data_IF_824221396018
#
_entry.id   IF_824221396018
#
_cell.length_a   1.000
_cell.length_b   1.000
_cell.length_c   1.000
_cell.angle_alpha   90.00
_cell.angle_beta   90.00
_cell.angle_gamma   90.00
#
_symmetry.space_group_name_H-M   'P 1'
#
loop_
_entity.id
_entity.type
_entity.pdbx_description
1 polymer ?
#
# COMPACT_ATOMS: atom_id res chain seq x y z
N UNK A 1 15.25 59.50 37.62
CA UNK A 1 16.19 58.75 38.77
C UNK A 1 15.82 57.44 38.71
N UNK A 2 16.26 56.36 38.29
CA UNK A 2 16.58 54.89 37.63
C UNK A 2 14.88 54.48 37.27
N UNK A 3 14.99 54.04 36.34
CA UNK A 3 14.28 52.94 35.60
C UNK A 3 14.85 51.36 36.12
N UNK A 4 13.64 50.95 37.15
CA UNK A 4 13.81 50.28 37.97
C UNK A 4 12.35 49.80 37.75
N UNK A 5 11.88 48.61 37.35
CA UNK A 5 12.70 46.98 36.41
C UNK A 5 11.93 46.88 35.68
N UNK A 6 12.78 46.91 34.40
CA UNK A 6 12.63 45.69 33.19
C UNK A 6 12.98 44.76 33.45
N UNK A 7 12.81 43.59 34.29
CA UNK A 7 13.13 42.44 34.63
C UNK A 7 12.20 41.23 35.15
N UNK A 8 10.84 42.27 35.85
CA UNK A 8 9.76 41.19 36.65
C UNK A 8 8.90 40.64 35.05
N UNK A 9 9.26 40.22 34.69
CA UNK A 9 8.45 39.16 34.07
C UNK A 9 7.43 38.52 35.17
N UNK A 10 6.70 38.83 35.98
CA UNK A 10 5.99 38.03 36.94
C UNK A 10 6.37 36.80 37.07
N UNK A 11 6.33 35.71 38.34
CA UNK A 11 6.14 34.55 38.06
C UNK A 11 5.23 33.93 37.31
N UNK A 12 3.99 34.88 37.41
CA UNK A 12 2.39 34.33 36.78
C UNK A 12 2.37 34.70 35.30
N UNK A 13 2.90 35.03 34.52
CA UNK A 13 3.35 35.20 32.86
C UNK A 13 4.63 33.86 32.82
N UNK A 14 5.43 33.31 33.71
CA UNK A 14 6.03 32.75 33.37
C UNK A 14 5.53 30.70 33.56
N UNK A 15 4.67 31.16 34.77
CA UNK A 15 3.59 29.91 34.97
C UNK A 15 2.41 29.21 34.03
N UNK A 16 1.88 30.62 33.25
CA UNK A 16 0.79 30.89 32.20
C UNK A 16 1.69 30.38 31.07
N UNK A 17 2.85 30.67 30.70
CA UNK A 17 3.49 29.93 29.60
C UNK A 17 3.75 28.56 29.73
N UNK A 18 3.75 27.81 30.79
CA UNK A 18 4.04 26.33 31.14
C UNK A 18 2.80 25.81 30.16
N UNK A 19 2.29 25.98 30.70
CA UNK A 19 0.69 25.06 29.63
C UNK A 19 0.64 25.41 28.38
N UNK A 20 0.91 26.26 28.03
CA UNK A 20 0.86 27.20 26.13
C UNK A 20 1.92 26.23 25.76
N UNK A 21 2.60 26.11 26.61
CA UNK A 21 4.69 25.36 26.30
C UNK A 21 3.76 23.71 26.07
N UNK A 22 3.01 23.17 27.03
CA UNK A 22 2.52 21.95 27.00
C UNK A 22 1.47 21.19 25.80
N UNK A 23 0.63 22.52 25.64
CA UNK A 23 -0.28 21.72 24.45
C UNK A 23 0.57 22.44 23.38
N UNK A 24 1.62 23.06 23.11
CA UNK A 24 2.27 23.08 21.70
C UNK A 24 2.88 21.76 21.63
N UNK A 25 3.79 21.17 22.42
CA UNK A 25 4.37 20.00 22.66
C UNK A 25 3.22 18.63 22.25
N UNK A 26 2.20 18.86 22.56
CA UNK A 26 1.13 17.89 22.51
C UNK A 26 0.78 17.82 21.17
N UNK A 27 0.70 19.08 20.88
CA UNK A 27 -0.18 19.59 19.12
C UNK A 27 1.23 18.71 18.31
N UNK A 28 2.49 19.55 18.70
CA UNK A 28 3.39 18.87 17.62
C UNK A 28 3.74 17.28 17.45
N UNK A 29 3.97 16.88 18.97
CA UNK A 29 3.78 15.30 18.55
C UNK A 29 2.79 14.50 18.18
N UNK A 30 1.11 15.02 17.99
CA UNK A 30 0.08 14.39 17.62
C UNK A 30 0.08 14.60 16.55
N UNK A 31 0.68 15.88 15.63
CA UNK A 31 0.65 16.50 14.04
C UNK A 31 1.54 14.87 13.79
N UNK A 32 2.50 14.71 14.25
CA UNK A 32 3.65 13.77 13.70
C UNK A 32 3.70 11.88 13.51
N UNK A 33 2.29 11.87 14.93
CA UNK A 33 1.88 11.02 15.29
C UNK A 33 0.90 10.31 13.81
N UNK A 34 0.19 11.29 14.08
CA UNK A 34 -0.96 11.23 12.64
C UNK A 34 -0.08 11.38 11.09
N UNK A 35 1.18 12.50 11.00
CA UNK A 35 1.57 12.23 9.93
C UNK A 35 2.31 10.51 9.35
N UNK A 36 3.32 10.09 10.93
CA UNK A 36 3.36 8.76 10.39
C UNK A 36 2.73 7.59 10.23
N UNK A 37 1.62 7.94 10.91
CA UNK A 37 0.04 6.62 10.55
C UNK A 37 -0.33 7.13 8.71
N UNK A 38 -0.57 8.57 8.86
CA UNK A 38 -0.77 8.70 7.30
C UNK A 38 -0.20 7.96 6.28
N UNK A 39 1.13 8.33 6.51
CA UNK A 39 2.50 7.77 5.27
C UNK A 39 2.45 6.42 5.66
N UNK A 40 1.80 5.64 6.56
CA UNK A 40 1.83 4.28 6.62
C UNK A 40 0.77 3.58 5.72
N UNK A 41 -0.28 4.06 6.15
CA UNK A 41 -1.92 4.33 5.48
C UNK A 41 -1.56 4.20 3.92
N UNK A 42 -0.77 4.91 3.52
CA UNK A 42 -0.28 5.84 2.00
C UNK A 42 0.34 4.36 1.58
N UNK A 43 1.47 4.11 2.03
CA UNK A 43 2.40 3.85 1.14
C UNK A 43 1.91 1.86 1.30
N UNK A 44 0.85 1.45 2.11
CA UNK A 44 -0.37 0.31 1.97
C UNK A 44 -1.25 0.37 1.13
N UNK A 45 -1.77 1.58 0.53
CA UNK A 45 -2.74 1.75 -0.27
C UNK A 45 -2.32 1.54 -1.93
N UNK A 46 -0.79 2.65 -1.96
CA UNK A 46 0.29 2.45 -2.85
C UNK A 46 0.17 1.09 -3.48
N UNK A 47 1.16 0.09 -2.55
CA UNK A 47 1.26 -1.35 -2.55
C UNK A 47 -0.09 -2.44 -3.10
N UNK A 48 -1.08 -1.92 -2.27
CA UNK A 48 -2.61 -2.55 -2.84
C UNK A 48 -2.79 -2.32 -3.97
N UNK A 49 -2.70 -0.89 -4.56
CA UNK A 49 -3.00 -0.50 -5.81
C UNK A 49 -2.12 -1.69 -7.14
N UNK A 50 -0.98 -1.37 -6.61
CA UNK A 50 0.35 -1.97 -7.27
C UNK A 50 0.50 -3.36 -7.73
N UNK A 51 -0.39 -3.97 -6.91
CA UNK A 51 -0.58 -5.53 -7.25
C UNK A 51 -1.76 -5.68 -7.34
N UNK A 52 -2.97 -4.40 -7.15
CA UNK A 52 -4.56 -4.77 -7.84
C UNK A 52 -3.68 -4.73 -9.47
N UNK A 53 -3.32 -3.64 -9.85
CA UNK A 53 -2.71 -3.66 -11.38
C UNK A 53 -1.87 -4.36 -11.80
N UNK A 54 -1.62 -5.11 -11.16
CA UNK A 54 -0.12 -6.41 -11.27
C UNK A 54 -1.31 -7.82 -11.90
N UNK A 55 -2.38 -7.83 -10.42
CA UNK A 55 -3.52 -8.75 -11.22
C UNK A 55 -4.20 -8.64 -12.16
N UNK A 56 -4.18 -7.11 -12.72
CA UNK A 56 -5.04 -7.11 -13.75
C UNK A 56 -4.55 -7.54 -15.10
N UNK A 57 -3.03 -6.61 -15.21
CA UNK A 57 -2.20 -7.23 -16.35
C UNK A 57 -2.19 -8.88 -16.07
N UNK A 58 -1.72 -9.62 -15.52
CA UNK A 58 -1.27 -11.06 -15.49
C UNK A 58 -2.83 -11.52 -15.73
N UNK A 59 -3.78 -11.44 -15.30
CA UNK A 59 -5.40 -11.96 -15.38
C UNK A 59 -5.44 -11.75 -17.37
N UNK A 60 -5.31 -10.50 -17.66
CA UNK A 60 -5.74 -9.48 -18.71
C UNK A 60 -4.45 -10.30 -20.04
N UNK A 61 -3.30 -10.44 -19.51
CA UNK A 61 -2.27 -11.25 -20.71
C UNK A 61 -2.50 -12.75 -20.80
N UNK A 62 -2.87 -13.45 -19.63
CA UNK A 62 -3.51 -14.94 -19.89
C UNK A 62 -4.71 -14.95 -19.85
N UNK A 63 -5.63 -14.37 -19.95
CA UNK A 63 -7.12 -14.81 -20.82
C UNK A 63 -6.76 -14.71 -22.14
N UNK A 64 -7.08 -16.38 -22.58
CA UNK A 64 -7.72 -16.82 -23.66
C UNK A 64 -8.40 -16.04 -24.44
N UNK A 65 -7.84 -15.45 -25.63
CA UNK A 65 -7.97 -14.37 -26.63
C UNK A 65 -9.15 -15.39 -27.47
N UNK A 66 -10.26 -15.55 -26.79
CA UNK A 66 -11.14 -16.93 -28.33
C UNK A 66 -11.94 -15.61 -29.00
N UNK A 67 -11.91 -14.33 -28.69
CA UNK A 67 -12.02 -13.37 -29.93
C UNK A 67 -12.35 -12.13 -29.65
N UNK A 68 -12.22 -11.10 -31.25
CA UNK A 68 -11.38 -10.16 -30.66
C UNK A 68 -12.33 -9.12 -30.02
N UNK A 69 -13.17 -9.12 -29.30
CA UNK A 69 -14.53 -8.30 -28.36
C UNK A 69 -14.44 -8.88 -26.63
N UNK A 70 -14.08 -10.00 -26.01
CA UNK A 70 -14.45 -9.92 -24.81
C UNK A 70 -13.33 -10.74 -24.61
N UNK A 71 -12.48 -10.83 -23.30
CA UNK A 71 -11.17 -11.68 -22.92
C UNK A 71 -11.75 -12.26 -21.78
N UNK A 72 -12.35 -13.59 -21.72
CA UNK A 72 -12.82 -14.26 -20.83
C UNK A 72 -11.59 -14.38 -19.65
N UNK A 73 -12.07 -14.51 -18.50
CA UNK A 73 -11.12 -14.65 -16.98
C UNK A 73 -10.70 -15.94 -17.21
N UNK A 74 -10.54 -16.83 -18.26
CA UNK A 74 -10.14 -18.22 -18.29
C UNK A 74 -8.27 -18.52 -18.96
N UNK A 75 -7.73 -19.09 -18.06
CA UNK A 75 -6.51 -19.11 -17.81
C UNK A 75 -5.99 -20.73 -17.80
N UNK A 76 -5.40 -20.98 -19.33
CA UNK A 76 -4.33 -22.23 -19.21
C UNK A 76 -3.42 -21.99 -18.32
N UNK A 77 -3.41 -23.20 -17.50
CA UNK A 77 -1.96 -24.05 -16.63
C UNK A 77 -0.96 -23.80 -17.33
N UNK A 78 -0.83 -23.93 -18.55
CA UNK A 78 0.36 -23.88 -19.46
C UNK A 78 1.27 -22.26 -19.66
N UNK A 79 0.34 -21.12 -19.58
CA UNK A 79 0.45 -19.67 -19.82
C UNK A 79 0.28 -19.14 -18.16
N UNK A 80 0.48 -19.62 -17.17
CA UNK A 80 0.32 -19.00 -16.14
C UNK A 80 1.93 -19.39 -15.53
N UNK A 81 2.75 -20.72 -16.10
CA UNK A 81 4.00 -20.89 -16.04
C UNK A 81 5.50 -20.12 -16.87
N UNK A 82 4.37 -18.99 -17.62
CA UNK A 82 5.39 -18.16 -19.01
C UNK A 82 5.08 -16.87 -18.31
N UNK A 83 4.06 -16.35 -17.05
CA UNK A 83 4.72 -15.14 -16.44
C UNK A 83 5.88 -14.69 -16.07
N UNK A 84 6.57 -14.25 -16.28
CA UNK A 84 7.76 -13.35 -16.01
C UNK A 84 7.69 -12.28 -14.87
N UNK A 85 7.38 -13.21 -13.51
CA UNK A 85 6.97 -12.29 -12.30
C UNK A 85 8.74 -11.55 -12.23
N UNK A 86 9.52 -11.66 -12.64
CA UNK A 86 10.98 -10.91 -12.34
C UNK A 86 10.83 -9.30 -13.26
N UNK A 87 10.16 -9.15 -14.33
CA UNK A 87 9.76 -8.38 -14.87
C UNK A 87 8.69 -7.65 -14.60
N UNK A 88 7.77 -8.10 -13.57
CA UNK A 88 6.39 -6.96 -13.23
C UNK A 88 7.44 -6.90 -11.94
N UNK A 89 8.16 -7.53 -11.19
CA UNK A 89 8.52 -6.89 -9.84
C UNK A 89 9.38 -5.74 -10.03
N UNK A 90 10.30 -5.58 -11.61
CA UNK A 90 11.18 -4.50 -11.65
C UNK A 90 10.00 -3.39 -12.59
N UNK A 91 8.75 -3.85 -12.99
CA UNK A 91 8.38 -2.79 -13.48
C UNK A 91 7.64 -1.92 -12.68
N UNK A 92 7.07 -2.66 -11.87
CA UNK A 92 5.71 -2.25 -10.59
C UNK A 92 7.06 -1.57 -9.50
N UNK A 93 8.23 -1.79 -9.42
CA UNK A 93 9.71 -1.46 -8.51
C UNK A 93 8.85 -1.90 -7.02
N UNK A 94 8.55 -3.53 -7.09
CA UNK A 94 8.00 -3.91 -6.01
C UNK A 94 9.71 -4.74 -5.71
N UNK A 95 9.91 -5.24 -4.42
CA UNK A 95 10.70 -5.81 -3.49
C UNK A 95 10.74 -7.42 -4.12
N UNK A 96 9.67 -7.94 -3.30
CA UNK A 96 9.20 -9.30 -4.21
C UNK A 96 7.83 -9.29 -4.86
N UNK A 97 7.68 -10.40 -5.77
CA UNK A 97 6.44 -11.00 -6.31
C UNK A 97 6.01 -12.25 -6.44
N UNK A 98 5.64 -12.42 -6.02
CA UNK A 98 4.45 -13.97 -5.91
C UNK A 98 3.41 -13.80 -6.74
N UNK A 99 3.32 -14.99 -8.21
CA UNK A 99 2.16 -15.26 -9.19
C UNK A 99 1.86 -16.08 -8.49
N UNK A 100 0.61 -17.01 -7.99
CA UNK A 100 0.55 -18.22 -8.55
C UNK A 100 -1.01 -18.97 -7.47
N UNK A 101 -1.42 -20.03 -7.64
CA UNK A 101 -2.48 -20.67 -6.78
C UNK A 101 -2.67 -21.13 -5.44
N UNK A 102 -1.34 -20.50 -4.75
CA UNK A 102 -1.40 -20.41 -3.26
C UNK A 102 -0.82 -18.98 -2.70
N UNK A 103 -1.56 -18.67 -1.82
CA UNK A 103 -1.04 -17.60 -0.97
C UNK A 103 0.45 -17.87 -0.64
N UNK A 104 1.47 -17.07 -1.26
CA UNK A 104 2.93 -16.72 -0.71
C UNK A 104 3.60 -15.94 -0.70
N UNK A 105 3.79 -15.15 0.75
CA UNK A 105 4.18 -13.64 0.97
C UNK A 105 3.69 -13.47 1.74
N UNK A 106 3.59 -11.73 2.36
CA UNK A 106 2.99 -11.46 3.25
C UNK A 106 1.51 -9.86 3.31
N UNK A 107 1.86 -9.61 2.14
CA UNK A 107 0.58 -8.74 1.06
C UNK A 107 0.18 -9.40 0.04
N UNK A 108 -1.31 -10.25 0.14
CA UNK A 108 -1.82 -10.54 -1.04
C UNK A 108 -2.92 -10.24 -1.05
N UNK A 109 -3.42 -10.34 -3.09
CA UNK A 109 -4.74 -10.22 -3.39
C UNK A 109 -4.90 -11.41 -3.87
N UNK A 110 -6.36 -11.30 -4.11
CA UNK A 110 -6.80 -12.57 -5.04
C UNK A 110 -7.19 -12.05 -5.89
N UNK A 111 -7.79 -12.64 -7.30
CA UNK A 111 -8.38 -12.18 -8.30
C UNK A 111 -9.36 -14.12 -8.60
N UNK A 112 -10.60 -13.90 -8.73
CA UNK A 112 -11.57 -15.52 -9.44
C UNK A 112 -11.00 -15.75 -10.87
N UNK A 113 -10.85 -16.28 -11.16
CA UNK A 113 -10.43 -16.50 -12.61
C UNK A 113 -11.16 -18.33 -12.63
N UNK A 114 -11.71 -18.63 -14.07
CA UNK A 114 -11.90 -19.63 -15.02
C UNK A 114 -10.65 -20.32 -15.17
N UNK A 115 -10.57 -22.06 -14.99
CA UNK A 115 -8.71 -22.51 -15.38
C UNK A 115 -9.38 -23.90 -15.44
N UNK A 116 -8.45 -24.02 -16.93
CA UNK A 116 -8.13 -25.28 -16.92
C UNK A 116 -9.00 -25.59 -18.13
N UNK A 117 -9.14 -26.79 -18.79
CA UNK A 117 -10.15 -26.95 -19.97
C UNK A 117 -11.71 -27.47 -19.37
N UNK A 118 -11.63 -28.00 -18.54
CA UNK A 118 -13.12 -28.54 -17.11
C UNK A 118 -13.55 -26.72 -17.04
N UNK A 119 -12.59 -26.12 -17.15
CA UNK A 119 -13.46 -24.28 -16.69
C UNK A 119 -13.97 -24.28 -15.46
N UNK A 120 -12.99 -25.32 -14.17
CA UNK A 120 -12.63 -24.91 -12.71
C UNK A 120 -12.83 -23.62 -12.39
N UNK A 121 -13.41 -22.72 -11.28
CA UNK A 121 -13.21 -21.23 -11.01
C UNK A 121 -12.55 -21.84 -9.62
N UNK A 122 -10.80 -20.84 -9.68
CA UNK A 122 -9.96 -20.68 -8.83
C UNK A 122 -9.61 -19.15 -8.55
N UNK A 123 -8.75 -19.41 -7.64
CA UNK A 123 -8.50 -18.43 -7.10
C UNK A 123 -6.66 -18.09 -7.40
N UNK A 124 -6.61 -17.09 -8.26
CA UNK A 124 -5.04 -16.27 -8.25
C UNK A 124 -5.01 -15.60 -7.29
N UNK A 125 -3.52 -16.13 -6.89
CA UNK A 125 -3.03 -15.40 -6.05
C UNK A 125 -1.65 -14.29 -6.01
N UNK A 126 -1.48 -13.13 -5.88
CA UNK A 126 -0.51 -12.26 -6.52
C UNK A 126 -0.17 -11.43 -5.14
N UNK A 127 1.09 -12.17 -4.44
CA UNK A 127 1.68 -11.31 -3.29
C UNK A 127 2.86 -10.86 -3.03
N UNK A 128 3.00 -9.94 -2.80
CA UNK A 128 4.58 -8.93 -2.38
C UNK A 128 4.63 -8.07 -1.44
N UNK A 129 6.12 -7.46 -1.77
CA UNK A 129 6.33 -6.49 -0.90
C UNK A 129 7.18 -5.53 -1.38
#
# INVERSE_FOLDING_TARGET
MRSTYKGFLSFDTMLSFIPILLIAIYLISYANFISEKNQNELHSQILHNKLVSVSELVVNDLAAKKTDSVKPNWIDENELAKVNADELKKSMGLTELHVGWQPDGKNCIYRIVVFGEDKEIRQLFICGE
#
